data_IF_515009657848
#
_entry.id   IF_515009657848
#
_cell.length_a   1.000
_cell.length_b   1.000
_cell.length_c   1.000
_cell.angle_alpha   90.00
_cell.angle_beta   90.00
_cell.angle_gamma   90.00
#
_symmetry.space_group_name_H-M   'P 1'
#
loop_
_entity.id
_entity.type
_entity.pdbx_description
1 polymer ?
#
# COMPACT_ATOMS: atom_id res chain seq x y z
N UNK A 1 1.22 22.82 -91.94
CA UNK A 1 0.14 22.72 -90.96
C UNK A 1 0.69 20.88 -90.53
N UNK A 2 1.77 21.50 -89.49
CA UNK A 2 2.19 22.06 -88.51
C UNK A 2 1.05 21.87 -86.91
N UNK A 3 1.22 20.94 -86.33
CA UNK A 3 1.29 21.03 -84.68
C UNK A 3 1.66 20.19 -84.33
N UNK A 4 2.74 19.56 -83.89
CA UNK A 4 3.33 19.55 -82.23
C UNK A 4 1.85 18.24 -81.55
N UNK A 5 2.86 17.15 -80.81
CA UNK A 5 4.03 16.63 -80.05
C UNK A 5 4.04 17.01 -78.58
N UNK A 6 4.58 15.87 -77.75
CA UNK A 6 4.62 15.93 -76.24
C UNK A 6 3.37 16.22 -75.36
N UNK A 7 3.38 15.67 -73.94
CA UNK A 7 3.96 14.83 -73.15
C UNK A 7 2.78 13.75 -73.27
N UNK A 8 3.16 13.00 -72.49
CA UNK A 8 4.76 12.31 -71.52
C UNK A 8 3.81 11.08 -70.47
N UNK A 9 4.45 10.21 -69.77
CA UNK A 9 4.05 8.80 -68.62
C UNK A 9 3.51 9.57 -67.57
N UNK A 10 2.71 9.27 -67.19
CA UNK A 10 1.98 9.32 -65.60
C UNK A 10 1.55 7.95 -65.71
N UNK A 11 2.28 6.65 -65.07
CA UNK A 11 2.81 6.68 -64.06
C UNK A 11 1.82 6.21 -63.04
N UNK A 12 2.06 4.03 -63.26
CA UNK A 12 0.91 3.58 -62.63
C UNK A 12 1.85 3.56 -61.29
N UNK A 13 0.30 4.31 -59.99
CA UNK A 13 0.66 4.03 -58.63
C UNK A 13 -0.66 4.25 -57.77
N UNK A 14 -1.34 3.48 -57.84
CA UNK A 14 -2.67 3.49 -56.96
C UNK A 14 -3.09 2.01 -56.09
N UNK A 15 -2.05 1.57 -55.99
CA UNK A 15 -2.82 0.24 -55.24
C UNK A 15 -1.27 0.00 -53.84
N UNK A 16 -0.95 0.76 -53.01
CA UNK A 16 -0.37 0.88 -52.25
C UNK A 16 -1.21 1.98 -50.88
N UNK A 17 -2.01 1.35 -50.04
CA UNK A 17 -2.69 2.00 -49.47
C UNK A 17 -3.92 1.55 -48.31
N UNK A 18 -3.36 0.44 -48.35
CA UNK A 18 -4.02 -0.43 -46.80
C UNK A 18 -2.68 -0.66 -46.06
N UNK A 19 -2.25 0.36 -45.32
CA UNK A 19 -1.30 0.45 -44.25
C UNK A 19 -2.75 -0.03 -43.10
N UNK A 20 -2.58 -1.11 -42.63
CA UNK A 20 -3.46 -1.60 -41.55
C UNK A 20 -2.77 -1.01 -40.57
N UNK A 21 -3.57 -0.25 -40.11
CA UNK A 21 -3.05 0.05 -38.59
C UNK A 21 -3.18 -0.92 -37.71
N UNK A 22 -2.52 -1.72 -37.45
CA UNK A 22 -1.91 -2.29 -36.29
C UNK A 22 -1.80 -0.87 -35.31
N UNK A 23 -2.78 -0.81 -34.43
CA UNK A 23 -2.51 -0.67 -33.07
C UNK A 23 -1.80 -1.50 -32.63
N UNK A 24 -0.58 -1.15 -32.17
CA UNK A 24 0.42 -1.73 -31.67
C UNK A 24 -0.12 -1.39 -30.01
N UNK A 25 -0.67 -2.35 -29.43
CA UNK A 25 -1.32 -2.66 -27.73
C UNK A 25 -0.23 -2.00 -27.06
N UNK A 26 -0.68 -0.59 -26.15
CA UNK A 26 0.17 -0.60 -24.75
C UNK A 26 0.72 -1.44 -24.68
N UNK A 27 2.45 -1.64 -23.52
CA UNK A 27 2.66 -2.58 -22.68
C UNK A 27 2.21 -2.26 -21.24
N UNK A 28 1.88 -3.46 -20.60
CA UNK A 28 1.75 -3.27 -19.47
C UNK A 28 3.37 -2.45 -18.46
N UNK A 29 2.87 -1.48 -17.91
CA UNK A 29 3.81 -0.40 -16.86
C UNK A 29 3.44 -0.75 -15.53
N UNK A 30 4.03 -1.63 -14.64
CA UNK A 30 3.79 -1.93 -13.14
C UNK A 30 5.01 -0.90 -12.26
N UNK A 31 3.86 -0.01 -12.14
CA UNK A 31 4.72 1.05 -10.78
C UNK A 31 4.71 0.40 -9.43
N UNK A 32 5.97 0.40 -8.80
CA UNK A 32 5.90 -0.50 -7.80
C UNK A 32 6.18 0.99 -6.22
N UNK A 33 5.43 0.26 -5.37
CA UNK A 33 5.59 1.71 -4.31
C UNK A 33 6.12 0.52 -3.14
N UNK A 34 7.18 0.84 -2.14
CA UNK A 34 7.89 0.11 -1.29
C UNK A 34 7.09 0.48 -0.13
N UNK A 35 7.23 -0.76 1.26
CA UNK A 35 6.83 -0.40 2.01
C UNK A 35 7.61 0.60 3.40
N UNK A 36 7.39 0.22 4.44
CA UNK A 36 8.13 0.60 5.74
C UNK A 36 9.44 0.15 5.64
N UNK A 37 10.36 0.63 6.08
CA UNK A 37 11.70 0.44 7.02
C UNK A 37 13.01 0.40 5.35
N UNK A 38 12.79 1.28 4.62
CA UNK A 38 13.57 1.71 2.99
C UNK A 38 13.78 3.21 2.64
N UNK A 39 15.20 3.05 2.98
CA UNK A 39 15.53 4.36 2.34
C UNK A 39 15.45 4.84 0.55
N UNK A 40 14.10 4.79 0.33
CA UNK A 40 14.20 4.21 -0.89
C UNK A 40 14.16 5.84 -1.99
N UNK A 41 14.21 6.71 -1.01
CA UNK A 41 14.62 8.45 -1.47
C UNK A 41 16.26 8.00 -1.89
N UNK A 42 17.39 6.97 -1.72
CA UNK A 42 18.53 7.36 -2.33
C UNK A 42 18.53 6.15 -3.10
N UNK A 43 18.25 7.00 -4.63
CA UNK A 43 18.38 6.58 -5.95
C UNK A 43 19.27 5.39 -6.15
N UNK A 44 21.02 5.68 -5.42
CA UNK A 44 21.77 4.38 -5.67
C UNK A 44 22.92 4.82 -4.73
N UNK A 45 23.64 4.17 -4.36
CA UNK A 45 24.70 3.95 -3.48
C UNK A 45 25.86 3.09 -3.32
N UNK A 46 26.95 2.78 -2.91
CA UNK A 46 27.97 2.03 -2.60
C UNK A 46 28.17 1.06 -1.76
N UNK A 47 27.64 -0.08 -1.02
CA UNK A 47 27.45 -0.59 0.12
C UNK A 47 29.23 -0.10 0.87
N UNK A 48 29.41 -1.30 1.38
CA UNK A 48 30.39 -1.27 2.21
C UNK A 48 31.31 -2.69 1.73
N UNK A 49 30.62 -3.17 0.52
CA UNK A 49 30.81 -4.46 0.00
C UNK A 49 31.58 -3.90 -1.28
N UNK A 50 31.58 -2.93 -1.90
CA UNK A 50 31.91 -2.28 -2.78
C UNK A 50 30.51 -2.40 -3.94
N UNK A 51 29.45 -3.01 -3.89
CA UNK A 51 28.84 -3.27 -5.00
C UNK A 51 27.22 -2.17 -4.91
N UNK A 52 26.96 -1.69 -6.26
CA UNK A 52 25.84 -0.90 -6.48
C UNK A 52 24.77 -1.57 -5.46
N UNK A 53 24.17 -0.42 -4.69
CA UNK A 53 22.74 -0.30 -3.63
C UNK A 53 21.89 0.43 -4.08
N UNK A 54 21.03 -0.07 -4.75
CA UNK A 54 19.20 0.97 -5.11
C UNK A 54 17.99 0.62 -4.14
N UNK A 55 18.22 1.38 -2.90
CA UNK A 55 17.70 0.73 -1.67
C UNK A 55 15.65 -0.06 -2.07
N UNK A 56 15.03 0.99 -3.03
CA UNK A 56 13.65 1.04 -3.56
C UNK A 56 13.53 -0.42 -4.30
N UNK A 57 14.32 -0.69 -5.59
CA UNK A 57 14.36 -1.76 -6.28
C UNK A 57 15.09 -2.68 -5.83
N UNK A 58 15.63 -2.77 -4.89
CA UNK A 58 16.47 -3.82 -4.39
C UNK A 58 15.17 -4.51 -3.11
N UNK A 59 14.46 -3.83 -2.81
CA UNK A 59 13.16 -4.30 -2.04
C UNK A 59 12.27 -5.04 -2.52
N UNK A 60 12.22 -5.12 -4.13
CA UNK A 60 11.24 -6.04 -4.38
C UNK A 60 11.72 -7.16 -5.63
N UNK A 61 13.44 -6.88 -5.64
CA UNK A 61 13.99 -7.82 -6.63
C UNK A 61 14.57 -8.75 -5.50
N UNK A 62 15.59 -8.21 -3.96
CA UNK A 62 15.87 -9.06 -3.24
C UNK A 62 15.36 -9.33 -2.26
N UNK A 63 15.07 -11.02 -2.21
CA UNK A 63 14.49 -11.28 -0.67
C UNK A 63 15.76 -11.42 0.67
N UNK A 64 14.69 -10.88 1.86
CA UNK A 64 15.44 -10.37 2.81
C UNK A 64 15.75 -11.82 3.96
N UNK A 65 14.95 -12.56 3.68
CA UNK A 65 14.83 -13.84 4.59
C UNK A 65 15.45 -14.97 3.71
N UNK A 66 16.58 -15.90 4.12
CA UNK A 66 16.95 -17.14 3.52
C UNK A 66 16.22 -17.96 2.92
N UNK A 67 15.05 -18.18 3.63
CA UNK A 67 14.02 -19.05 3.00
C UNK A 67 13.31 -18.95 1.90
N UNK A 68 13.89 -17.50 1.21
CA UNK A 68 13.16 -17.16 0.04
C UNK A 68 14.29 -16.54 -1.22
N UNK A 69 15.56 -16.78 -0.49
CA UNK A 69 16.51 -16.59 -1.01
C UNK A 69 16.71 -17.25 -2.67
N UNK A 70 16.63 -16.11 -3.58
CA UNK A 70 16.76 -16.45 -5.22
C UNK A 70 14.81 -16.23 -5.45
N UNK A 71 14.14 -15.47 -5.05
CA UNK A 71 12.29 -15.10 -4.94
C UNK A 71 12.54 -13.66 -5.83
N UNK A 72 12.64 -13.37 -6.84
CA UNK A 72 12.20 -11.68 -6.89
C UNK A 72 10.97 -11.43 -7.93
N UNK A 73 10.31 -10.76 -7.06
CA UNK A 73 8.83 -10.23 -7.44
C UNK A 73 8.98 -9.70 -9.02
N UNK A 74 9.74 -8.60 -8.81
CA UNK A 74 9.39 -8.06 -10.27
C UNK A 74 9.72 -8.95 -11.23
N UNK A 75 10.38 -10.14 -11.83
CA UNK A 75 10.54 -11.52 -12.58
C UNK A 75 9.19 -11.75 -13.03
N UNK A 76 8.85 -12.09 -11.72
CA UNK A 76 7.81 -13.05 -11.58
C UNK A 76 6.21 -12.38 -11.82
N UNK A 77 6.25 -10.88 -11.79
CA UNK A 77 5.27 -9.83 -12.03
C UNK A 77 5.31 -9.67 -13.65
N UNK A 78 6.73 -9.63 -13.95
CA UNK A 78 7.10 -9.60 -15.66
C UNK A 78 7.32 -10.98 -16.27
N UNK A 79 6.88 -11.91 -15.78
CA UNK A 79 6.80 -13.17 -16.32
C UNK A 79 6.28 -13.42 -18.03
N UNK A 80 5.43 -12.76 -18.40
CA UNK A 80 4.68 -12.20 -19.34
C UNK A 80 5.01 -11.45 -20.04
N UNK A 81 6.15 -10.35 -19.74
CA UNK A 81 6.75 -9.04 -19.85
C UNK A 81 6.24 -7.73 -19.63
N UNK A 82 6.58 -6.49 -20.29
CA UNK A 82 5.55 -5.58 -19.76
C UNK A 82 7.47 -4.62 -19.02
N UNK A 83 6.57 -3.28 -18.98
CA UNK A 83 7.33 -2.37 -18.11
C UNK A 83 7.33 -2.28 -16.54
N UNK A 84 8.12 -1.41 -15.99
CA UNK A 84 8.11 -0.97 -14.50
C UNK A 84 8.45 -0.08 -14.12
N UNK A 85 8.91 0.82 -13.34
CA UNK A 85 9.46 2.00 -12.61
C UNK A 85 8.85 1.66 -11.27
N UNK A 86 10.05 2.15 -10.22
CA UNK A 86 10.13 2.51 -9.04
C UNK A 86 10.05 3.20 -8.02
N UNK A 87 8.73 3.80 -7.21
CA UNK A 87 8.55 4.75 -6.55
C UNK A 87 9.66 4.64 -5.08
N UNK A 88 10.30 5.61 -4.92
CA UNK A 88 11.23 5.62 -3.93
C UNK A 88 10.90 6.75 -2.95
N UNK A 89 10.76 6.70 -1.85
CA UNK A 89 10.48 7.41 -0.75
C UNK A 89 11.03 7.49 0.40
N UNK A 90 11.35 8.04 1.27
CA UNK A 90 11.90 7.95 2.66
C UNK A 90 10.56 7.55 3.68
N UNK A 91 11.35 6.11 3.97
CA UNK A 91 10.06 5.33 4.27
C UNK A 91 10.81 4.45 5.86
N UNK A 92 11.96 4.82 6.31
CA UNK A 92 12.86 4.41 7.42
C UNK A 92 12.06 5.22 9.01
N UNK A 93 12.39 4.40 9.81
CA UNK A 93 12.15 4.99 10.89
C UNK A 93 13.01 6.71 11.09
N UNK A 94 13.47 6.74 11.27
CA UNK A 94 14.15 7.62 11.46
C UNK A 94 13.45 9.22 10.55
N UNK A 95 13.22 8.53 9.67
CA UNK A 95 12.17 9.40 8.69
C UNK A 95 10.75 10.26 9.41
N UNK A 96 10.37 9.19 10.59
CA UNK A 96 9.34 9.47 11.04
C UNK A 96 7.78 9.86 10.03
N UNK A 97 7.71 9.97 9.06
CA UNK A 97 7.04 11.09 8.16
C UNK A 97 5.38 10.23 7.88
N UNK A 98 4.49 10.18 8.42
CA UNK A 98 3.10 10.33 7.98
C UNK A 98 2.80 9.99 6.48
N UNK A 99 1.80 8.47 6.21
CA UNK A 99 1.38 8.72 4.88
C UNK A 99 0.72 9.77 4.17
N UNK A 100 0.26 10.94 4.78
CA UNK A 100 0.11 12.33 4.13
C UNK A 100 0.94 13.25 4.28
N UNK A 101 2.40 12.93 4.32
CA UNK A 101 3.51 13.74 4.39
C UNK A 101 3.66 14.63 2.57
N UNK A 102 4.12 15.79 2.87
CA UNK A 102 4.92 16.02 1.41
C UNK A 102 5.64 15.19 0.69
N UNK A 103 6.87 15.01 1.71
CA UNK A 103 7.65 14.44 1.87
C UNK A 103 7.96 12.41 1.79
N UNK A 104 6.57 11.81 1.74
CA UNK A 104 5.78 11.08 1.78
C UNK A 104 5.05 10.79 0.18
N UNK A 105 3.51 11.45 0.32
CA UNK A 105 2.60 11.30 -0.26
C UNK A 105 2.58 11.98 -1.51
N UNK A 106 3.52 13.43 -1.14
CA UNK A 106 3.84 14.19 -2.30
C UNK A 106 5.06 13.84 -2.88
N UNK A 107 6.05 13.29 -2.47
CA UNK A 107 7.14 12.54 -3.31
C UNK A 107 6.69 11.23 -4.27
N UNK A 108 5.49 10.80 -3.55
CA UNK A 108 5.42 9.03 -4.72
C UNK A 108 4.58 9.38 -5.53
N UNK A 109 3.65 10.75 -5.51
CA UNK A 109 2.88 11.51 -6.51
C UNK A 109 3.51 12.05 -7.50
N UNK A 110 4.90 12.49 -7.14
CA UNK A 110 5.73 13.59 -8.01
C UNK A 110 6.54 12.24 -9.14
N UNK A 111 7.15 11.27 -8.19
CA UNK A 111 7.37 10.12 -9.34
C UNK A 111 6.56 9.57 -9.86
N UNK A 112 4.93 9.25 -9.62
CA UNK A 112 4.45 8.30 -10.34
C UNK A 112 4.12 9.02 -11.80
N UNK A 113 3.84 10.47 -11.57
CA UNK A 113 3.54 11.35 -12.59
C UNK A 113 5.28 11.63 -13.67
N UNK A 114 6.58 11.09 -13.06
CA UNK A 114 7.38 11.22 -13.71
C UNK A 114 7.51 10.12 -14.78
N UNK A 115 7.18 8.74 -13.65
CA UNK A 115 7.14 7.51 -14.88
C UNK A 115 6.11 7.37 -15.61
N UNK A 116 4.99 7.76 -15.47
CA UNK A 116 4.16 8.00 -16.26
C UNK A 116 4.33 9.24 -17.60
N UNK A 117 5.08 9.81 -17.44
CA UNK A 117 5.31 10.64 -18.06
C UNK A 117 6.06 9.88 -19.62
N UNK A 118 6.82 9.18 -19.09
CA UNK A 118 8.13 8.34 -19.93
C UNK A 118 9.58 8.59 -19.45
N UNK A 119 9.53 9.84 -18.44
CA UNK A 119 11.29 9.92 -18.30
C UNK A 119 11.89 9.17 -17.67
N UNK A 120 10.96 7.73 -16.86
CA UNK A 120 11.88 6.72 -16.14
C UNK A 120 11.46 7.00 -14.52
N UNK A 121 12.30 6.00 -13.79
CA UNK A 121 12.32 6.47 -12.13
C UNK A 121 13.60 6.93 -11.24
N UNK A 122 13.68 6.84 -12.25
CA UNK A 122 15.96 7.11 -11.78
C UNK A 122 16.70 6.16 -11.38
N UNK A 123 15.82 4.73 -11.54
CA UNK A 123 16.78 3.53 -11.48
C UNK A 123 17.82 3.02 -12.62
N UNK A 124 18.86 2.63 -12.18
CA UNK A 124 19.41 1.57 -13.12
C UNK A 124 19.03 0.37 -13.32
N UNK A 125 17.60 0.12 -14.13
CA UNK A 125 17.23 -1.61 -14.69
C UNK A 125 17.07 -0.35 -16.58
N UNK A 126 16.29 -2.13 -16.38
CA UNK A 126 15.94 -2.32 -17.96
C UNK A 126 14.35 -2.11 -18.19
N UNK A 127 13.92 -1.98 -19.23
CA UNK A 127 12.49 -2.02 -19.16
C UNK A 127 11.49 -0.70 -18.39
N UNK A 128 12.22 0.23 -18.76
CA UNK A 128 11.85 1.79 -17.92
C UNK A 128 10.13 1.83 -18.86
N UNK A 129 9.03 2.11 -18.09
CA UNK A 129 7.88 2.61 -18.19
C UNK A 129 7.83 4.27 -19.55
N UNK A 130 7.03 3.56 -20.42
CA UNK A 130 6.35 4.68 -21.78
C UNK A 130 5.37 5.49 -21.42
N UNK A 131 5.57 6.82 -22.42
CA UNK A 131 4.40 7.47 -22.26
C UNK A 131 2.63 7.13 -22.24
N UNK A 132 2.75 5.65 -23.24
CA UNK A 132 1.84 5.52 -23.89
C UNK A 132 1.25 3.92 -23.45
N UNK A 133 2.20 3.52 -22.00
CA UNK A 133 1.81 1.96 -21.30
C UNK A 133 0.39 2.25 -20.94
N UNK A 134 0.25 1.03 -20.45
CA UNK A 134 -1.00 0.64 -19.54
C UNK A 134 -0.38 1.13 -17.97
N UNK A 135 -0.75 1.94 -17.42
CA UNK A 135 -0.63 2.26 -16.26
C UNK A 135 -1.37 1.04 -14.76
N UNK A 136 -0.37 0.20 -14.27
CA UNK A 136 -0.93 -0.21 -13.05
C UNK A 136 0.03 -0.15 -11.98
N UNK A 137 0.10 -0.19 -10.55
CA UNK A 137 0.28 0.47 -8.98
C UNK A 137 0.52 -0.99 -8.70
N UNK A 138 1.57 -1.37 -7.60
CA UNK A 138 1.64 -2.75 -6.54
C UNK A 138 2.24 -2.17 -5.22
N UNK A 139 1.28 -1.73 -4.30
CA UNK A 139 1.70 -1.34 -3.14
C UNK A 139 1.76 -2.44 -2.39
N UNK A 140 3.09 -2.37 -1.02
CA UNK A 140 3.48 -3.01 -0.22
C UNK A 140 3.40 -2.83 0.78
N UNK A 141 2.46 -3.04 1.98
CA UNK A 141 2.82 -2.91 3.50
C UNK A 141 2.68 -1.10 3.78
N UNK A 142 3.21 0.28 3.75
CA UNK A 142 2.85 1.19 4.39
C UNK A 142 2.86 1.87 2.66
N UNK A 143 3.09 1.41 1.98
CA UNK A 143 2.70 1.62 0.71
C UNK A 143 1.69 1.51 0.15
N UNK A 144 0.56 0.75 0.34
CA UNK A 144 -1.13 0.75 0.22
C UNK A 144 -1.25 1.68 1.30
N UNK A 145 -1.24 2.26 2.48
CA UNK A 145 -1.93 3.51 2.96
C UNK A 145 -1.62 4.18 2.44
N UNK A 146 -0.24 5.30 1.94
CA UNK A 146 -0.06 5.78 0.63
C UNK A 146 -0.78 5.85 -0.29
N UNK A 147 -0.94 4.44 -1.30
CA UNK A 147 -1.69 4.47 -2.33
C UNK A 147 -3.39 5.13 -2.00
N UNK A 148 -3.78 4.39 -1.04
CA UNK A 148 -5.03 4.58 -0.91
C UNK A 148 -5.16 5.90 -0.38
N UNK A 149 -4.57 6.60 0.19
CA UNK A 149 -4.37 8.35 0.57
C UNK A 149 -4.51 9.31 -0.91
N UNK A 150 -3.63 8.65 -1.66
CA UNK A 150 -3.73 9.38 -2.86
C UNK A 150 -4.59 8.86 -3.80
N UNK A 151 -5.22 7.48 -4.18
CA UNK A 151 -6.53 7.76 -4.57
C UNK A 151 -7.69 8.30 -4.58
N UNK A 152 -8.00 8.39 -3.42
CA UNK A 152 -9.39 8.88 -2.05
C UNK A 152 -8.64 10.60 -2.23
N UNK A 153 -7.97 11.06 -2.64
CA UNK A 153 -7.77 12.44 -2.69
C UNK A 153 -7.48 13.08 -3.84
N UNK A 154 -6.85 11.92 -4.99
CA UNK A 154 -7.08 12.43 -6.74
C UNK A 154 -8.29 12.49 -6.94
N UNK A 155 -9.90 12.75 -6.70
CA UNK A 155 -10.54 12.67 -6.92
C UNK A 155 -11.53 14.74 -6.65
N UNK A 156 -11.78 14.90 -7.62
CA UNK A 156 -12.31 16.44 -6.86
C UNK A 156 -13.65 16.07 -5.91
N UNK A 157 -14.01 17.11 -5.19
CA UNK A 157 -14.58 17.29 -4.07
C UNK A 157 -14.22 16.36 -2.56
N UNK A 158 -13.19 15.56 -2.73
CA UNK A 158 -12.49 15.04 -1.54
C UNK A 158 -12.31 15.86 -0.73
N UNK A 159 -12.32 15.90 0.94
CA UNK A 159 -11.95 16.67 1.56
C UNK A 159 -10.15 17.33 1.75
N UNK A 160 -9.34 16.19 1.30
CA UNK A 160 -8.17 16.73 0.94
C UNK A 160 -8.13 17.05 -0.50
N UNK A 161 -8.73 17.03 -1.77
CA UNK A 161 -8.01 16.71 -2.67
C UNK A 161 -6.77 17.74 -3.54
N UNK A 162 -6.09 16.82 -4.08
CA UNK A 162 -4.45 17.43 -4.52
C UNK A 162 -4.01 18.36 -3.40
N UNK A 163 -4.10 17.24 -2.28
CA UNK A 163 -3.26 18.07 -1.00
C UNK A 163 -2.57 16.91 -0.15
N UNK A 164 -0.89 17.16 -0.18
CA UNK A 164 -0.02 16.54 1.13
C UNK A 164 0.34 17.79 1.64
N UNK A 165 0.75 17.71 2.72
CA UNK A 165 0.92 18.26 4.11
C UNK A 165 2.27 18.20 4.23
N UNK A 166 2.37 19.58 5.32
CA UNK A 166 4.33 19.87 5.77
C UNK A 166 3.64 19.54 7.38
N UNK A 167 2.37 18.27 7.97
CA UNK A 167 1.84 18.25 9.24
C UNK A 167 2.51 16.70 9.61
N UNK A 168 3.36 16.66 11.04
CA UNK A 168 3.79 15.18 11.44
C UNK A 168 2.42 14.64 12.11
N UNK A 169 1.97 15.58 12.96
CA UNK A 169 0.43 15.20 13.91
C UNK A 169 -0.30 15.90 13.37
N UNK A 170 -1.45 14.55 13.55
CA UNK A 170 -3.09 15.32 13.42
C UNK A 170 -3.31 15.86 14.64
N UNK A 171 -4.75 16.96 14.27
CA UNK A 171 -5.27 18.04 15.01
C UNK A 171 -5.17 17.82 16.46
N UNK A 172 -4.98 18.69 17.48
CA UNK A 172 -5.57 18.38 18.78
C UNK A 172 -6.55 19.50 19.13
N UNK A 173 -7.75 19.09 19.74
CA UNK A 173 -8.54 19.72 20.83
C UNK A 173 -8.19 19.97 21.99
N UNK A 174 -8.41 20.87 22.89
CA UNK A 174 -8.21 21.13 24.36
C UNK A 174 -10.10 21.13 25.29
N UNK A 175 -10.48 19.86 25.93
CA UNK A 175 -11.56 20.30 26.50
C UNK A 175 -11.04 20.44 28.23
N UNK A 176 -12.23 21.08 28.47
CA UNK A 176 -11.90 21.18 29.87
C UNK A 176 -13.18 20.91 31.06
N UNK A 177 -12.80 20.03 31.58
CA UNK A 177 -14.23 19.26 32.72
C UNK A 177 -14.35 19.35 33.52
N UNK A 178 -15.27 20.35 34.50
CA UNK A 178 -15.25 20.19 35.47
C UNK A 178 -15.52 18.84 36.66
N UNK A 179 -14.73 18.28 37.15
CA UNK A 179 -14.85 17.55 37.93
C UNK A 179 -14.79 17.78 39.41
N UNK A 180 -15.81 17.28 40.28
CA UNK A 180 -16.01 17.84 41.34
C UNK A 180 -16.17 16.03 42.01
N UNK A 181 -15.37 16.01 42.91
CA UNK A 181 -15.12 15.21 44.00
C UNK A 181 -15.33 15.17 45.33
N UNK A 182 -16.36 14.63 46.08
CA UNK A 182 -17.02 14.46 47.59
C UNK A 182 -18.46 14.43 47.50
N UNK A 183 -18.75 13.55 48.91
CA UNK A 183 -20.68 13.65 48.89
C UNK A 183 -21.24 15.21 48.88
N UNK A 184 -22.47 15.04 48.81
CA UNK A 184 -23.04 16.55 48.50
C UNK A 184 -22.60 17.50 49.36
N UNK A 185 -22.82 17.29 50.71
CA UNK A 185 -22.39 18.53 51.76
C UNK A 185 -20.91 18.92 51.14
N UNK A 186 -19.79 18.44 50.74
CA UNK A 186 -18.57 17.99 50.40
C UNK A 186 -17.66 18.17 49.26
N UNK A 187 -18.43 18.83 48.45
CA UNK A 187 -18.11 18.93 46.78
C UNK A 187 -16.74 19.41 46.41
N UNK A 188 -15.97 19.13 46.33
CA UNK A 188 -14.84 19.72 45.85
C UNK A 188 -14.38 19.77 44.50
N UNK A 189 -14.85 21.26 43.78
CA UNK A 189 -14.47 21.01 42.30
C UNK A 189 -13.18 21.65 41.36
N UNK A 190 -12.74 20.35 40.67
CA UNK A 190 -12.06 21.12 39.88
C UNK A 190 -11.95 21.43 38.29
N UNK A 191 -11.37 22.23 37.39
CA UNK A 191 -11.17 21.82 36.13
C UNK A 191 -9.91 20.84 35.56
N UNK A 192 -10.25 20.14 35.06
CA UNK A 192 -9.20 19.08 34.47
C UNK A 192 -9.33 19.75 32.94
N UNK A 193 -8.16 20.20 32.67
CA UNK A 193 -8.34 20.74 31.50
C UNK A 193 -7.35 19.31 30.73
N UNK A 194 -7.55 18.65 29.31
CA UNK A 194 -7.33 17.32 28.97
C UNK A 194 -6.91 17.51 27.45
N UNK A 195 -6.08 17.77 26.45
CA UNK A 195 -5.73 17.61 25.29
C UNK A 195 -5.59 16.52 24.36
N UNK A 196 -6.25 16.23 23.62
CA UNK A 196 -6.10 14.96 22.52
C UNK A 196 -5.92 15.32 21.34
N UNK A 197 -5.48 14.24 20.39
CA UNK A 197 -5.36 14.03 19.17
C UNK A 197 -7.49 14.28 18.61
N UNK A 198 -7.15 14.87 17.25
CA UNK A 198 -8.47 13.79 16.41
C UNK A 198 -7.90 13.60 14.78
N UNK A 199 -8.91 13.01 14.71
CA UNK A 199 -8.95 13.45 12.89
C UNK A 199 -9.13 14.27 12.34
N UNK A 200 -7.84 14.83 11.64
CA UNK A 200 -7.59 16.30 10.95
C UNK A 200 -6.64 16.58 10.73
N UNK A 201 -6.29 17.59 9.16
CA UNK A 201 -5.16 17.99 9.06
C UNK A 201 -5.62 19.83 9.20
N UNK A 202 -4.10 20.61 8.93
CA UNK A 202 -4.54 21.52 9.02
C UNK A 202 -4.01 22.80 8.18
N UNK A 203 -4.81 23.27 7.15
CA UNK A 203 -4.55 23.85 5.14
C UNK A 203 -3.72 24.34 5.83
N UNK A 204 -3.15 25.23 6.95
CA UNK A 204 -2.21 26.11 7.08
C UNK A 204 -0.67 25.04 6.56
N UNK A 205 -0.35 23.71 6.89
CA UNK A 205 0.73 23.09 6.42
C UNK A 205 0.19 22.44 5.05
N UNK A 206 -0.55 22.71 4.49
CA UNK A 206 -1.25 21.78 2.71
C UNK A 206 -0.08 22.85 1.80
N UNK A 207 0.53 21.57 1.45
CA UNK A 207 1.23 21.35 0.10
C UNK A 207 0.39 20.94 -1.18
N UNK A 208 0.28 22.02 -1.86
CA UNK A 208 -0.32 21.42 -3.69
C UNK A 208 0.28 20.05 -4.25
N UNK A 209 -0.49 19.71 -4.36
CA UNK A 209 0.59 18.08 -5.42
C UNK A 209 -0.68 17.54 -5.96
N UNK A 210 -0.48 17.43 -7.33
CA UNK A 210 -1.05 16.41 -8.41
C UNK A 210 -1.47 15.18 -8.39
N UNK A 211 -2.13 15.12 -7.09
CA UNK A 211 -2.65 13.39 -7.43
C UNK A 211 -3.83 12.74 -7.75
N UNK A 212 -4.23 14.29 -8.76
CA UNK A 212 -5.76 13.64 -9.83
C UNK A 212 -4.35 13.24 -10.97
N UNK A 213 -3.66 13.82 -10.99
CA UNK A 213 -2.49 13.74 -12.45
C UNK A 213 -1.50 12.31 -12.65
N UNK A 214 -1.54 12.25 -11.27
CA UNK A 214 -0.30 11.04 -10.46
C UNK A 214 -1.25 9.57 -10.90
N UNK A 215 -2.91 10.01 -10.14
CA UNK A 215 -3.24 8.80 -10.26
C UNK A 215 -4.73 8.25 -11.17
N UNK A 216 -5.50 9.52 -12.16
CA UNK A 216 -6.53 9.30 -12.70
C UNK A 216 -5.71 8.78 -14.03
N UNK A 217 -6.35 7.88 -15.02
CA UNK A 217 -5.90 7.06 -15.94
C UNK A 217 -4.32 5.70 -15.41
N UNK A 218 -4.46 5.35 -14.35
CA UNK A 218 -4.18 4.28 -13.87
C UNK A 218 -5.11 2.97 -13.82
N UNK A 219 -4.94 2.06 -14.64
CA UNK A 219 -5.89 0.78 -14.70
C UNK A 219 -6.54 -0.13 -13.45
N UNK A 220 -5.55 0.02 -12.62
CA UNK A 220 -5.53 -0.53 -11.31
C UNK A 220 -4.47 -0.35 -10.00
N UNK A 221 -4.88 -0.32 -8.80
CA UNK A 221 -3.89 -0.19 -7.42
C UNK A 221 -4.34 -1.63 -7.10
N UNK A 222 -3.21 -2.38 -7.18
CA UNK A 222 -3.14 -3.31 -6.16
C UNK A 222 -1.93 -3.66 -5.18
N UNK A 223 -2.79 -3.89 -3.58
CA UNK A 223 -1.98 -3.39 -2.75
C UNK A 223 -2.07 -5.28 -2.09
N UNK A 224 -0.65 -5.25 -1.57
CA UNK A 224 -0.11 -6.50 -1.12
C UNK A 224 -0.40 -6.50 0.65
N UNK A 225 -0.12 -7.11 1.84
CA UNK A 225 0.46 -6.92 3.20
C UNK A 225 -0.34 -5.27 3.67
N UNK A 226 -0.82 -4.79 3.16
CA UNK A 226 -0.85 -3.48 3.65
C UNK A 226 -2.14 -3.00 4.45
N UNK A 227 -1.32 -2.17 5.89
CA UNK A 227 -2.01 -1.77 6.69
C UNK A 227 -2.86 -0.42 6.31
N UNK A 228 -3.88 -0.81 5.62
CA UNK A 228 -4.75 0.45 4.98
C UNK A 228 -5.53 1.06 5.76
N UNK A 229 -6.14 0.63 6.97
CA UNK A 229 -6.99 1.31 8.22
C UNK A 229 -6.27 1.08 9.02
N UNK A 230 -4.82 0.71 9.61
CA UNK A 230 -4.06 1.11 10.55
C UNK A 230 -3.82 -0.65 10.80
N UNK A 231 -3.02 -1.09 11.75
CA UNK A 231 -2.84 -2.30 12.68
C UNK A 231 -2.98 -2.64 13.93
N UNK A 232 -3.02 -3.04 14.21
CA UNK A 232 -2.97 -3.58 15.65
C UNK A 232 -1.66 -3.92 16.39
N UNK A 233 -0.75 -4.10 15.91
CA UNK A 233 0.55 -4.48 16.31
C UNK A 233 1.30 -2.86 16.65
N UNK A 234 0.71 -2.21 15.92
CA UNK A 234 1.41 -0.29 15.89
C UNK A 234 0.21 0.16 16.85
N UNK A 235 -0.85 -0.27 17.49
CA UNK A 235 -1.44 0.07 18.46
C UNK A 235 -1.28 -0.84 19.93
N UNK A 236 -0.16 -1.48 19.65
CA UNK A 236 0.39 -2.35 20.88
C UNK A 236 1.70 -1.73 21.09
N UNK A 237 2.70 -1.28 20.25
CA UNK A 237 3.74 -0.31 20.43
C UNK A 237 3.62 1.08 20.56
N UNK A 238 2.53 1.50 20.27
CA UNK A 238 2.21 3.08 21.02
C UNK A 238 1.30 3.21 22.16
N UNK A 239 0.47 1.82 22.65
CA UNK A 239 -0.41 1.92 23.71
C UNK A 239 -0.28 0.40 24.40
N UNK A 240 0.57 -0.10 24.38
CA UNK A 240 1.06 -1.35 25.25
C UNK A 240 1.56 -0.97 26.45
N UNK A 241 1.38 -2.12 26.97
CA UNK A 241 1.74 -2.15 28.42
C UNK A 241 3.34 -2.74 28.55
N UNK A 242 3.89 -2.56 29.90
CA UNK A 242 5.59 -2.95 29.82
C UNK A 242 6.10 -3.88 29.52
N UNK A 243 4.82 -5.05 29.56
CA UNK A 243 5.28 -6.05 29.21
C UNK A 243 5.05 -6.62 27.56
N UNK A 244 4.75 -6.00 27.24
CA UNK A 244 4.54 -5.56 25.55
C UNK A 244 5.86 -4.82 25.16
N UNK A 245 5.88 -3.53 25.81
CA UNK A 245 7.46 -2.87 25.59
C UNK A 245 8.57 -4.38 25.95
N UNK A 246 8.81 -4.98 26.44
CA UNK A 246 9.56 -5.97 26.38
C UNK A 246 9.95 -7.10 25.12
N UNK A 247 8.67 -7.47 24.88
CA UNK A 247 8.19 -7.89 23.53
C UNK A 247 8.98 -6.85 22.37
N UNK A 248 8.19 -5.97 22.02
CA UNK A 248 8.67 -5.17 21.03
C UNK A 248 10.47 -4.68 20.85
N UNK A 249 10.54 -4.55 21.94
CA UNK A 249 12.46 -4.16 22.14
C UNK A 249 13.41 -5.31 22.00
N UNK A 250 12.69 -6.96 22.10
CA UNK A 250 13.27 -7.82 21.69
C UNK A 250 13.00 -8.94 20.46
N UNK A 251 11.78 -8.15 19.89
CA UNK A 251 10.92 -8.95 18.60
C UNK A 251 11.20 -7.79 17.43
N UNK A 252 11.00 -6.30 17.64
CA UNK A 252 10.41 -5.88 16.53
C UNK A 252 11.76 -4.62 16.17
N UNK A 253 11.80 -3.99 17.40
CA UNK A 253 13.37 -2.94 17.68
C UNK A 253 12.90 -1.79 16.83
N UNK A 254 11.18 -1.27 17.32
CA UNK A 254 10.76 0.01 16.26
C UNK A 254 10.44 1.01 17.28
N UNK A 255 10.31 2.06 17.47
CA UNK A 255 9.55 2.90 18.37
C UNK A 255 8.54 3.42 17.97
N UNK A 256 7.56 3.55 18.49
CA UNK A 256 6.42 4.05 18.50
C UNK A 256 6.27 5.59 17.46
N UNK A 257 6.90 6.40 17.63
CA UNK A 257 7.39 7.92 16.96
C UNK A 257 7.28 7.68 15.44
N UNK A 258 8.37 6.29 14.70
CA UNK A 258 8.16 5.94 13.75
C UNK A 258 6.94 5.55 13.17
N UNK A 259 5.94 4.88 13.65
CA UNK A 259 5.10 4.27 12.72
C UNK A 259 3.88 4.41 13.35
N UNK A 260 3.51 5.42 13.99
CA UNK A 260 2.39 5.79 14.62
C UNK A 260 1.03 6.41 14.06
N UNK A 261 1.23 6.63 12.88
CA UNK A 261 0.42 6.80 11.59
C UNK A 261 -0.36 5.77 11.16
N UNK A 262 0.17 4.42 11.34
CA UNK A 262 -0.30 3.42 11.11
C UNK A 262 -1.00 2.36 12.49
N UNK A 263 -1.31 3.10 13.20
CA UNK A 263 -2.40 3.28 14.24
C UNK A 263 -3.54 2.81 13.59
N UNK A 264 -4.26 1.75 14.49
CA UNK A 264 -6.26 1.87 14.52
C UNK A 264 -7.16 2.38 14.90
N UNK A 265 -6.53 3.54 15.36
CA UNK A 265 -7.29 4.65 15.96
C UNK A 265 -7.60 5.72 14.91
N UNK A 266 -8.75 6.21 14.66
CA UNK A 266 -9.56 6.98 14.04
C UNK A 266 -8.68 8.56 13.38
N UNK A 267 -7.74 8.87 14.59
CA UNK A 267 -6.93 10.12 14.40
C UNK A 267 -6.12 9.75 13.65
N UNK A 268 -5.48 8.50 13.16
CA UNK A 268 -4.49 7.96 12.28
C UNK A 268 -4.84 7.01 11.00
N UNK A 269 -5.91 6.89 11.43
CA UNK A 269 -6.57 6.06 9.99
C UNK A 269 -6.85 6.43 8.79
N UNK A 270 -6.84 5.93 7.70
CA UNK A 270 -6.90 6.64 6.02
C UNK A 270 -7.92 7.04 5.50
N UNK A 271 -9.25 6.43 6.28
CA UNK A 271 -10.57 6.24 5.92
C UNK A 271 -10.64 7.80 6.36
N UNK A 272 -10.88 8.44 7.38
CA UNK A 272 -11.01 9.95 7.73
C UNK A 272 -10.02 10.88 6.73
N UNK A 273 -9.47 10.56 6.47
CA UNK A 273 -8.13 11.52 5.41
C UNK A 273 -8.31 11.05 4.02
N UNK A 274 -9.55 10.31 3.37
CA UNK A 274 -9.70 9.88 1.97
C UNK A 274 -11.15 10.60 1.75
N UNK A 275 -11.52 11.00 0.40
CA UNK A 275 -12.57 10.88 -0.02
C UNK A 275 -13.70 9.95 -0.20
N UNK A 276 -14.51 10.32 -0.59
CA UNK A 276 -15.44 8.58 -0.41
C UNK A 276 -15.32 7.78 -1.65
N UNK A 277 -14.90 8.55 -2.72
CA UNK A 277 -14.38 7.53 -3.90
C UNK A 277 -13.12 7.46 -4.29
N UNK A 278 -12.55 6.51 -5.13
CA UNK A 278 -11.30 6.53 -5.41
C UNK A 278 -10.78 6.57 -6.88
N UNK A 279 -9.92 7.34 -7.50
CA UNK A 279 -9.58 7.69 -8.56
C UNK A 279 -9.49 6.78 -9.32
N UNK A 280 -8.72 5.43 -8.84
CA UNK A 280 -8.44 4.11 -9.59
C UNK A 280 -8.90 3.00 -9.30
N UNK A 281 -9.34 1.81 -8.88
CA UNK A 281 -9.73 0.95 -8.12
C UNK A 281 -8.64 0.75 -7.60
N UNK A 282 -9.12 0.40 -6.30
CA UNK A 282 -7.98 -0.89 -5.51
C UNK A 282 -8.29 -2.10 -5.58
N UNK A 283 -7.46 -2.88 -5.48
CA UNK A 283 -8.01 -4.47 -5.43
C UNK A 283 -6.70 -4.70 -3.92
N UNK A 284 -6.98 -5.58 -3.02
CA UNK A 284 -6.08 -5.57 -1.65
C UNK A 284 -6.40 -7.44 -2.18
N UNK A 285 -4.74 -7.65 -1.43
CA UNK A 285 -4.46 -8.95 -1.11
C UNK A 285 -4.18 -9.01 0.21
N UNK A 286 -4.94 -9.95 0.58
CA UNK A 286 -4.43 -10.09 2.34
C UNK A 286 -4.24 -11.42 2.53
N UNK A 287 -4.07 -12.31 4.03
CA UNK A 287 -3.45 -13.15 4.79
C UNK A 287 -2.77 -13.62 5.15
N UNK A 288 -2.66 -14.55 6.11
CA UNK A 288 -1.13 -14.27 6.58
C UNK A 288 -0.81 -16.14 7.53
N UNK A 289 -0.11 -16.42 7.30
CA UNK A 289 0.21 -17.46 8.30
C UNK A 289 1.39 -17.20 9.42
N UNK A 290 2.12 -16.12 9.31
CA UNK A 290 2.62 -15.54 10.61
C UNK A 290 3.59 -14.46 9.97
N UNK A 291 4.08 -13.90 11.11
CA UNK A 291 5.40 -13.16 10.68
C UNK A 291 6.44 -14.29 10.43
N UNK A 292 7.52 -13.33 9.24
CA UNK A 292 8.80 -14.03 9.02
C UNK A 292 9.94 -14.04 10.19
N UNK A 293 10.12 -14.74 10.36
CA UNK A 293 11.70 -14.65 11.43
C UNK A 293 11.40 -15.18 12.63
N UNK A 294 10.20 -15.50 13.19
CA UNK A 294 9.14 -15.43 14.95
C UNK A 294 8.26 -16.57 15.01
N UNK A 295 8.32 -17.40 13.87
CA UNK A 295 7.40 -18.73 13.65
C UNK A 295 7.81 -19.42 14.96
N UNK A 296 8.69 -18.93 15.93
CA UNK A 296 9.21 -19.94 17.21
C UNK A 296 9.25 -18.96 18.35
N UNK A 297 8.67 -17.57 18.10
CA UNK A 297 8.68 -16.95 19.41
C UNK A 297 7.10 -16.12 19.83
N UNK A 298 6.86 -15.59 19.25
CA UNK A 298 5.06 -14.62 18.77
C UNK A 298 4.30 -16.02 19.09
N UNK A 299 4.43 -16.90 18.34
CA UNK A 299 3.77 -18.72 18.01
C UNK A 299 3.40 -18.99 19.58
N UNK A 300 4.69 -18.52 20.16
CA UNK A 300 5.03 -19.71 21.44
C UNK A 300 4.64 -18.48 22.55
N UNK A 301 4.68 -17.21 22.90
CA UNK A 301 4.01 -16.46 23.89
C UNK A 301 2.29 -15.91 23.18
N UNK A 302 2.48 -16.06 22.05
CA UNK A 302 0.69 -15.59 21.91
C UNK A 302 0.30 -17.07 21.41
N UNK A 303 0.22 -17.91 21.30
CA UNK A 303 -0.07 -19.08 20.99
C UNK A 303 -0.52 -19.44 19.71
N UNK A 304 -0.59 -18.74 18.90
CA UNK A 304 -1.51 -18.85 17.49
C UNK A 304 -0.90 -17.66 16.20
N UNK A 305 -1.54 -18.28 15.08
CA UNK A 305 -0.96 -17.70 13.98
C UNK A 305 -1.17 -16.48 14.13
N UNK A 306 -0.28 -15.51 13.63
CA UNK A 306 0.23 -14.03 13.78
C UNK A 306 -1.01 -12.99 13.01
N UNK A 307 -2.16 -13.33 12.84
CA UNK A 307 -3.34 -12.92 12.25
C UNK A 307 -3.95 -11.23 13.30
N UNK A 308 -3.53 -11.79 14.50
CA UNK A 308 -3.62 -10.49 15.93
C UNK A 308 -2.97 -9.44 15.36
N UNK A 309 -1.84 -9.69 14.64
CA UNK A 309 -0.45 -8.22 14.49
C UNK A 309 -0.78 -7.68 13.69
N UNK A 310 -1.22 -7.91 12.36
CA UNK A 310 -1.85 -7.35 11.28
C UNK A 310 -3.26 -7.67 11.10
N UNK A 311 -4.08 -7.32 11.46
CA UNK A 311 -5.56 -7.86 11.43
C UNK A 311 -5.70 -7.74 9.49
N UNK A 312 -6.49 -8.88 9.31
CA UNK A 312 -7.06 -9.15 7.83
C UNK A 312 -7.89 -8.31 7.80
N UNK A 313 -8.70 -7.65 8.47
CA UNK A 313 -9.32 -6.58 7.97
C UNK A 313 -9.58 -5.45 7.44
N UNK A 314 -7.57 -5.14 8.27
CA UNK A 314 -7.49 -3.90 7.68
C UNK A 314 -6.48 -3.38 6.72
N UNK A 315 -6.32 -4.95 5.77
CA UNK A 315 -6.08 -4.80 4.70
C UNK A 315 -6.52 -5.24 3.50
N UNK A 316 -7.78 -5.35 3.70
CA UNK A 316 -9.59 -6.12 2.81
C UNK A 316 -10.33 -5.29 2.60
N UNK A 317 -9.76 -3.39 3.33
CA UNK A 317 -10.57 -2.29 3.41
C UNK A 317 -11.80 -2.35 3.32
N UNK A 318 -12.15 -3.50 4.76
CA UNK A 318 -13.72 -3.55 5.24
C UNK A 318 -14.65 -2.44 5.96
N UNK A 319 -15.67 -2.44 5.76
CA UNK A 319 -16.48 -0.96 6.31
C UNK A 319 -16.42 -1.39 7.97
N UNK A 320 -16.81 -0.75 8.65
CA UNK A 320 -16.97 -0.95 10.23
C UNK A 320 -15.47 -0.53 10.76
N UNK A 321 -15.10 -1.18 12.15
CA UNK A 321 -13.83 -0.89 13.10
C UNK A 321 -13.06 -1.53 11.94
N UNK A 322 -11.50 -0.80 12.30
CA UNK A 322 -10.26 -1.28 11.70
C UNK A 322 -9.71 -2.33 13.01
N UNK A 323 -10.23 -2.15 14.07
CA UNK A 323 -10.41 -2.86 15.26
C UNK A 323 -11.29 -4.10 15.10
N UNK A 324 -11.49 -4.75 14.00
CA UNK A 324 -12.88 -6.01 13.90
C UNK A 324 -11.94 -7.15 13.99
N UNK A 325 -12.01 -7.42 15.18
CA UNK A 325 -11.47 -8.69 16.19
C UNK A 325 -11.47 -9.85 15.28
N UNK A 326 -11.14 -10.81 14.94
CA UNK A 326 -10.70 -11.97 14.91
C UNK A 326 -11.77 -12.66 15.52
N UNK A 327 -12.20 -12.82 16.48
CA UNK A 327 -13.46 -12.89 17.67
C UNK A 327 -14.94 -12.53 16.99
N UNK A 328 -14.91 -11.37 16.06
CA UNK A 328 -15.54 -10.42 15.69
C UNK A 328 -16.93 -11.36 14.65
N UNK A 329 -16.41 -12.36 13.75
CA UNK A 329 -17.35 -12.66 12.59
C UNK A 329 -17.29 -14.47 12.24
N UNK A 330 -16.06 -14.95 12.94
CA UNK A 330 -15.61 -16.09 11.94
C UNK A 330 -15.61 -17.35 13.12
N UNK A 331 -15.47 -18.41 12.95
CA UNK A 331 -15.45 -19.89 13.99
C UNK A 331 -14.37 -20.35 14.41
N UNK A 332 -14.54 -20.58 15.52
CA UNK A 332 -13.60 -21.19 16.25
C UNK A 332 -12.31 -21.27 16.25
N UNK A 333 -11.85 -20.05 17.03
CA UNK A 333 -10.50 -19.75 17.67
C UNK A 333 -10.66 -20.21 18.83
N UNK A 334 -9.49 -21.09 19.40
CA UNK A 334 -9.19 -21.67 20.43
C UNK A 334 -8.81 -20.56 21.15
N UNK A 335 -8.56 -21.03 22.82
CA UNK A 335 -7.81 -19.70 23.43
C UNK A 335 -7.00 -20.47 24.48
N UNK A 336 -5.44 -20.05 24.75
CA UNK A 336 -4.66 -20.43 25.15
C UNK A 336 -4.10 -19.20 26.37
N UNK A 337 -4.36 -19.35 27.52
CA UNK A 337 -4.02 -18.22 28.55
C UNK A 337 -4.54 -16.98 28.22
N UNK A 338 -5.62 -16.81 27.17
CA UNK A 338 -6.37 -15.46 27.13
C UNK A 338 -5.98 -15.33 25.82
N UNK A 339 -5.28 -15.85 25.16
CA UNK A 339 -4.88 -15.47 23.85
C UNK A 339 -5.45 -16.43 22.72
N UNK A 340 -6.00 -15.73 21.50
CA UNK A 340 -6.86 -16.70 20.57
C UNK A 340 -5.98 -17.33 19.49
N UNK A 341 -5.83 -18.34 19.16
CA UNK A 341 -5.42 -18.91 17.71
C UNK A 341 -6.23 -19.71 17.11
N UNK A 342 -6.39 -19.65 15.59
CA UNK A 342 -6.95 -20.65 14.66
C UNK A 342 -6.75 -19.54 13.62
N UNK A 343 -7.69 -20.24 12.24
CA UNK A 343 -6.81 -19.49 10.97
C UNK A 343 -8.30 -18.95 10.58
N UNK A 344 -8.44 -17.20 10.59
CA UNK A 344 -8.98 -16.15 10.01
C UNK A 344 -9.96 -16.66 8.30
N UNK A 345 -10.55 -17.77 8.71
CA UNK A 345 -11.39 -18.21 7.54
C UNK A 345 -12.65 -16.92 7.25
N UNK A 346 -12.10 -15.52 6.25
CA UNK A 346 -12.61 -14.59 6.84
C UNK A 346 -13.92 -14.39 5.30
N UNK A 347 -14.77 -13.57 5.59
CA UNK A 347 -16.33 -13.07 4.76
C UNK A 347 -16.18 -11.60 4.59
N UNK A 348 -14.88 -10.73 4.00
CA UNK A 348 -15.12 -8.93 3.64
C UNK A 348 -15.16 -9.52 2.14
N UNK A 349 -16.19 -9.65 1.50
CA UNK A 349 -16.64 -9.71 0.27
C UNK A 349 -16.61 -7.93 -0.35
N UNK A 350 -16.95 -8.47 -1.51
CA UNK A 350 -17.16 -6.94 -2.21
C UNK A 350 -18.30 -5.78 -1.74
N UNK A 351 -18.89 -6.48 -1.34
CA UNK A 351 -20.59 -5.42 -0.96
C UNK A 351 -20.43 -4.70 0.33
N UNK A 352 -19.68 -5.44 1.06
CA UNK A 352 -19.40 -5.26 2.35
C UNK A 352 -17.95 -3.84 2.72
N UNK A 353 -17.55 -3.38 2.06
CA UNK A 353 -15.70 -2.29 1.65
C UNK A 353 -16.60 -0.96 2.44
N UNK A 354 -15.24 -0.52 3.10
CA UNK A 354 -15.33 0.72 3.55
C UNK A 354 -15.23 1.94 2.46
N UNK A 355 -14.69 1.96 1.47
CA UNK A 355 -14.68 3.01 0.28
C UNK A 355 -15.14 2.14 -1.35
N UNK A 356 -15.60 3.05 -1.60
CA UNK A 356 -16.12 2.62 -3.30
C UNK A 356 -14.86 2.79 -4.47
N UNK A 357 -14.92 1.94 -5.56
CA UNK A 357 -14.11 1.38 -6.11
C UNK A 357 -13.03 0.66 -5.16
N UNK A 358 -13.27 -0.01 -3.96
CA UNK A 358 -11.83 -0.93 -3.32
C UNK A 358 -13.07 -2.33 -3.03
N UNK A 359 -12.33 -3.49 -3.66
CA UNK A 359 -12.37 -5.05 -4.16
C UNK A 359 -11.45 -5.67 -3.57
N UNK A 360 -11.72 -6.75 -2.98
CA UNK A 360 -10.80 -7.97 -2.47
C UNK A 360 -10.31 -8.56 -4.01
N UNK A 361 -9.24 -9.19 -3.79
CA UNK A 361 -8.63 -9.94 -4.69
C UNK A 361 -8.96 -11.60 -4.23
N UNK A 362 -7.99 -12.30 -3.52
CA UNK A 362 -8.13 -13.13 -2.88
C UNK A 362 -7.44 -13.19 -1.21
N UNK A 363 -7.59 -14.03 -0.53
CA UNK A 363 -6.87 -13.83 0.74
C UNK A 363 -5.43 -15.45 0.46
N UNK A 364 -4.74 -15.00 0.72
CA UNK A 364 -3.51 -16.10 0.41
C UNK A 364 -2.56 -16.25 1.54
N UNK A 365 -2.94 -17.12 1.89
CA UNK A 365 -1.99 -18.22 2.85
C UNK A 365 -0.76 -17.75 2.76
N UNK A 366 0.35 -17.17 3.58
CA UNK A 366 1.43 -16.56 3.52
C UNK A 366 1.77 -15.78 4.44
N UNK A 367 3.61 -15.24 4.95
CA UNK A 367 3.54 -15.03 5.55
C UNK A 367 4.16 -13.07 4.86
N UNK A 368 4.19 -12.00 5.54
CA UNK A 368 4.81 -10.65 5.00
C UNK A 368 5.21 -10.53 3.99
N UNK A 369 6.55 -10.55 4.24
CA UNK A 369 7.60 -11.10 3.13
C UNK A 369 7.39 -12.31 2.06
N UNK A 370 7.04 -13.12 2.20
CA UNK A 370 6.72 -14.01 1.21
C UNK A 370 5.72 -13.22 0.13
N UNK A 371 4.54 -12.65 0.55
CA UNK A 371 3.74 -11.72 -0.45
C UNK A 371 4.73 -10.88 -0.97
N UNK A 372 5.78 -10.42 -0.20
CA UNK A 372 6.57 -9.18 -1.31
C UNK A 372 7.42 -10.29 -2.42
N UNK A 373 8.09 -10.88 -1.64
CA UNK A 373 9.21 -11.23 -2.53
C UNK A 373 8.83 -12.68 -3.61
N UNK A 374 7.74 -13.11 -3.39
CA UNK A 374 6.90 -14.06 -4.05
C UNK A 374 7.33 -15.26 -3.78
N UNK A 375 7.73 -15.13 -2.54
CA UNK A 375 8.70 -16.66 -1.76
C UNK A 375 8.11 -17.55 -1.82
N UNK A 376 6.88 -18.26 -1.48
CA UNK A 376 6.27 -18.92 -1.58
C UNK A 376 5.59 -19.18 -3.04
N UNK A 377 6.00 -19.93 -3.86
CA UNK A 377 5.75 -19.90 -5.47
C UNK A 377 4.60 -20.35 -5.42
N UNK A 378 3.22 -21.21 -4.89
CA UNK A 378 2.13 -21.58 -4.42
C UNK A 378 1.70 -22.30 -3.42
N UNK A 379 1.24 -20.94 -2.68
CA UNK A 379 0.41 -20.60 -1.08
C UNK A 379 -0.83 -21.17 -1.93
N UNK A 380 -1.38 -21.66 -0.33
CA UNK A 380 -3.02 -21.86 -0.20
C UNK A 380 -3.77 -20.58 -0.11
N UNK A 381 -4.99 -20.51 -0.81
CA UNK A 381 -5.44 -19.34 -0.84
C UNK A 381 -6.75 -19.61 -1.12
N UNK A 382 -7.71 -18.92 -0.65
CA UNK A 382 -9.55 -18.73 -0.59
C UNK A 382 -9.66 -17.42 -1.48
N UNK A 383 -10.30 -17.73 -2.95
CA UNK A 383 -11.39 -16.63 -3.28
C UNK A 383 -12.47 -16.16 -2.33
N UNK A 384 -12.85 -15.01 -3.02
CA UNK A 384 -13.40 -13.96 -2.57
C UNK A 384 -14.79 -13.69 -2.98
N UNK A 385 -16.10 -14.23 -2.33
CA UNK A 385 -17.17 -13.91 -3.29
C UNK A 385 -17.26 -12.60 -3.70
N UNK A 386 -17.40 -12.92 -4.88
CA UNK A 386 -17.73 -11.46 -6.05
C UNK A 386 -16.23 -10.80 -6.14
N UNK A 387 -15.44 -11.53 -5.52
CA UNK A 387 -12.95 -10.76 -5.91
C UNK A 387 -13.29 -10.55 -7.12
N UNK A 388 -12.26 -10.34 -7.63
CA UNK A 388 -11.70 -10.45 -8.81
C UNK A 388 -10.56 -11.61 -9.06
N UNK A 389 -11.09 -12.34 -10.02
CA UNK A 389 -10.72 -13.97 -9.65
C UNK A 389 -9.27 -13.85 -10.89
N UNK A 390 -8.09 -13.62 -10.38
CA UNK A 390 -6.78 -13.67 -11.62
C UNK A 390 -6.12 -14.99 -11.82
N UNK A 391 -7.48 -15.74 -11.69
CA UNK A 391 -6.77 -17.36 -11.92
C UNK A 391 -6.31 -18.43 -10.60
N UNK A 392 -5.27 -18.53 -11.67
CA UNK A 392 -4.67 -19.94 -10.59
C UNK A 392 -3.01 -19.27 -10.76
N UNK A 393 -2.69 -17.77 -10.34
CA UNK A 393 -1.75 -17.11 -10.47
C UNK A 393 -0.60 -17.87 -9.13
N UNK A 394 0.43 -18.06 -9.25
CA UNK A 394 1.20 -18.58 -8.10
C UNK A 394 1.40 -17.91 -7.13
N UNK A 395 1.70 -16.57 -6.47
CA UNK A 395 1.59 -16.12 -5.42
C UNK A 395 1.20 -14.43 -5.74
N UNK A 396 1.39 -13.76 -4.95
CA UNK A 396 0.84 -12.46 -5.36
C UNK A 396 1.21 -11.50 -6.67
N UNK A 397 2.98 -11.45 -6.72
CA UNK A 397 3.43 -11.14 -7.97
C UNK A 397 2.18 -11.43 -9.32
N UNK A 398 2.57 -13.32 -9.55
CA UNK A 398 2.06 -14.28 -9.78
C UNK A 398 0.52 -14.07 -10.63
N UNK A 399 -0.19 -13.37 -9.63
CA UNK A 399 -2.09 -12.80 -9.40
C UNK A 399 -1.87 -12.16 -10.05
N UNK A 400 -1.47 -11.00 -9.57
CA UNK A 400 -1.07 -9.76 -10.21
C UNK A 400 -0.83 -9.81 -11.75
N UNK A 401 0.13 -10.02 -12.20
CA UNK A 401 0.37 -10.41 -13.38
C UNK A 401 -0.45 -11.18 -14.30
N UNK A 402 -1.29 -11.80 -13.73
CA UNK A 402 -2.58 -12.60 -14.23
C UNK A 402 -3.76 -11.71 -14.64
N UNK A 403 -4.13 -10.91 -13.71
CA UNK A 403 -4.79 -10.11 -13.65
C UNK A 403 -4.83 -8.77 -14.64
N UNK A 404 -3.55 -7.99 -15.14
CA UNK A 404 -3.18 -7.33 -15.67
C UNK A 404 -2.98 -7.55 -17.78
N UNK A 405 -3.14 -8.78 -17.91
CA UNK A 405 -3.33 -9.47 -19.33
C UNK A 405 -5.22 -9.89 -19.54
#
# INVERSE_FOLDING_TARGET
MTLCKRLGASLSLALAGLFASVSAAADNCYILVHGHGTEGHVKQRTNSQGQLEQPALDYWSEAYFDKYRGSDFIEQLRINGGNYGVVGYNSTDEGEMPYWHDGTAGEIARQIIDIRSGKGDGYQHENQCKADDTFWVIAHSQGATQMMYLAGNAVPGSPYYNRAYNQFDSNTITESNKVCTGKWFWKKCKTETKTRNIAGLDDRYAVNVDFDKAITGIAAIFTTGGAITGTEGVDRLCNGSWIESLINDLFIGRECAAVRYLQTNDVYAVRNYVGTNLAAPVYTIGGYAGFPGIESASSLLLGGEDDGYINLASQMNCSGSAKRNLYSNLKEYKTFLGIAYGSATFSCDNDHKGTARSYNLASIYTDHDAQRNGGIMSPDYTGIPNGLNCGTGKNSAGRIAACTQ
#
